data_IF_264993278667
#
_entry.id   IF_264993278667
#
_cell.length_a   1.000
_cell.length_b   1.000
_cell.length_c   1.000
_cell.angle_alpha   90.00
_cell.angle_beta   90.00
_cell.angle_gamma   90.00
#
_symmetry.space_group_name_H-M   'P 1'
#
loop_
_entity.id
_entity.type
_entity.pdbx_description
1 polymer ?
#
# COMPACT_ATOMS: atom_id res chain seq x y z
N UNK A 1 -19.13 -49.82 21.31
CA UNK A 1 -19.31 -50.33 20.33
C UNK A 1 -18.72 -50.06 19.08
N UNK A 2 -17.85 -50.88 18.87
CA UNK A 2 -17.03 -51.17 17.38
C UNK A 2 -18.30 -50.92 16.40
N UNK A 3 -18.54 -50.32 15.34
CA UNK A 3 -18.89 -50.39 13.97
C UNK A 3 -18.39 -51.67 13.50
N UNK A 4 -18.96 -52.36 13.08
CA UNK A 4 -18.76 -53.60 12.31
C UNK A 4 -18.72 -53.43 10.87
N UNK A 5 -17.70 -52.75 9.98
CA UNK A 5 -17.67 -52.04 8.80
C UNK A 5 -18.18 -53.07 8.12
N UNK A 6 -17.47 -54.42 8.01
CA UNK A 6 -17.75 -55.39 6.83
C UNK A 6 -19.47 -55.66 6.26
N UNK A 7 -20.25 -55.29 6.82
CA UNK A 7 -21.16 -56.21 5.98
C UNK A 7 -21.56 -55.09 4.79
N UNK A 8 -22.01 -53.60 5.47
CA UNK A 8 -21.64 -52.36 4.16
C UNK A 8 -20.47 -52.87 3.14
N UNK A 9 -19.46 -52.98 3.44
CA UNK A 9 -18.69 -53.15 2.28
C UNK A 9 -18.93 -54.39 1.64
N UNK A 10 -19.63 -55.59 1.85
CA UNK A 10 -20.01 -56.36 1.15
C UNK A 10 -21.11 -56.26 0.31
N UNK A 11 -22.24 -55.07 1.25
CA UNK A 11 -23.54 -55.08 0.59
C UNK A 11 -22.78 -53.93 -0.74
N UNK A 12 -22.01 -53.00 -0.88
CA UNK A 12 -21.04 -52.34 -2.24
C UNK A 12 -20.89 -53.21 -3.25
N UNK A 13 -19.61 -54.09 -3.02
CA UNK A 13 -19.52 -55.18 -3.78
C UNK A 13 -20.55 -56.54 -4.41
N UNK A 14 -21.67 -56.54 -3.82
CA UNK A 14 -22.52 -57.16 -4.33
C UNK A 14 -23.25 -55.99 -5.27
N UNK A 15 -23.68 -54.63 -5.22
CA UNK A 15 -24.18 -54.09 -6.35
C UNK A 15 -22.76 -53.21 -6.75
N UNK A 16 -21.78 -53.95 -7.43
CA UNK A 16 -20.78 -53.48 -8.12
C UNK A 16 -21.29 -52.78 -9.48
N UNK A 17 -22.29 -53.60 -10.21
CA UNK A 17 -22.72 -53.15 -11.79
C UNK A 17 -23.29 -51.89 -11.62
N UNK A 18 -24.46 -52.12 -10.30
CA UNK A 18 -25.28 -50.94 -10.05
C UNK A 18 -24.04 -49.54 -10.06
N UNK A 19 -23.17 -49.81 -9.07
CA UNK A 19 -22.32 -48.25 -8.87
C UNK A 19 -21.03 -48.09 -10.43
N UNK A 20 -21.25 -48.91 -10.83
CA UNK A 20 -20.49 -49.10 -12.38
C UNK A 20 -21.16 -48.03 -13.31
N UNK A 21 -22.27 -48.43 -13.47
CA UNK A 21 -23.54 -48.08 -14.41
C UNK A 21 -24.11 -46.45 -13.92
N UNK A 22 -23.95 -46.84 -12.54
CA UNK A 22 -24.15 -44.90 -12.14
C UNK A 22 -23.14 -44.31 -12.53
N UNK A 23 -21.89 -44.44 -12.30
CA UNK A 23 -20.37 -44.02 -12.50
C UNK A 23 -20.20 -43.46 -13.86
N UNK A 24 -20.51 -44.27 -15.10
CA UNK A 24 -20.66 -44.22 -16.47
C UNK A 24 -21.66 -43.14 -16.40
N UNK A 25 -22.92 -43.37 -16.00
CA UNK A 25 -24.13 -42.29 -16.49
C UNK A 25 -23.61 -40.61 -15.53
N UNK A 26 -23.10 -41.06 -14.83
CA UNK A 26 -22.69 -39.69 -13.66
C UNK A 26 -21.27 -38.92 -14.75
N UNK A 27 -20.53 -39.60 -15.39
CA UNK A 27 -19.27 -39.14 -15.44
C UNK A 27 -20.12 -38.88 -17.22
N UNK A 28 -20.97 -39.35 -17.73
CA UNK A 28 -21.39 -38.55 -19.10
C UNK A 28 -22.14 -37.25 -18.69
N UNK A 29 -23.46 -37.40 -17.57
CA UNK A 29 -23.65 -35.88 -17.20
C UNK A 29 -22.85 -35.03 -16.98
N UNK A 30 -21.69 -35.44 -15.66
CA UNK A 30 -20.73 -34.77 -15.82
C UNK A 30 -19.92 -33.39 -17.30
N UNK A 31 -19.37 -34.63 -17.96
CA UNK A 31 -18.75 -33.99 -19.41
C UNK A 31 -19.84 -32.98 -19.96
N UNK A 32 -20.87 -33.32 -19.93
CA UNK A 32 -22.07 -32.71 -20.77
C UNK A 32 -22.43 -31.10 -20.28
N UNK A 33 -22.42 -31.51 -18.66
CA UNK A 33 -22.23 -30.36 -18.16
C UNK A 33 -21.45 -29.40 -17.87
N UNK A 34 -20.13 -30.01 -18.11
CA UNK A 34 -19.03 -29.15 -18.43
C UNK A 34 -18.55 -28.62 -19.80
N UNK A 35 -19.09 -29.13 -20.68
CA UNK A 35 -19.00 -28.44 -21.82
C UNK A 35 -20.28 -27.68 -22.34
N UNK A 36 -20.99 -28.03 -21.82
CA UNK A 36 -22.41 -27.37 -22.88
C UNK A 36 -22.36 -26.22 -21.89
N UNK A 37 -22.77 -26.28 -20.30
CA UNK A 37 -23.47 -25.56 -20.00
C UNK A 37 -22.70 -24.30 -19.45
N UNK A 38 -21.16 -24.55 -18.84
CA UNK A 38 -20.23 -23.73 -18.41
C UNK A 38 -19.53 -22.80 -19.61
N UNK A 39 -19.72 -21.57 -19.36
CA UNK A 39 -18.94 -21.11 -20.47
C UNK A 39 -17.89 -20.76 -20.28
N UNK A 40 -16.87 -20.32 -21.74
CA UNK A 40 -15.51 -20.43 -21.78
C UNK A 40 -15.42 -18.81 -21.19
N UNK A 41 -14.07 -18.97 -20.01
CA UNK A 41 -13.82 -17.44 -20.27
C UNK A 41 -12.07 -17.24 -20.30
N UNK A 42 -11.95 -16.45 -20.95
CA UNK A 42 -10.09 -16.20 -21.32
C UNK A 42 -9.81 -15.35 -20.46
N UNK A 43 -8.90 -14.99 -19.66
CA UNK A 43 -7.83 -14.03 -19.37
C UNK A 43 -6.64 -13.43 -20.17
N UNK A 44 -6.92 -11.92 -19.91
CA UNK A 44 -5.84 -11.20 -19.95
C UNK A 44 -5.81 -10.87 -18.40
N UNK A 45 -3.90 -10.38 -18.06
CA UNK A 45 -3.39 -10.31 -16.97
C UNK A 45 -2.32 -8.86 -17.58
N UNK A 46 -2.19 -7.80 -16.87
CA UNK A 46 -1.02 -6.77 -16.67
C UNK A 46 -0.28 -6.65 -15.58
N UNK A 47 1.26 -6.93 -15.33
CA UNK A 47 1.66 -6.63 -14.40
C UNK A 47 2.98 -5.53 -14.38
N UNK A 48 2.28 -4.83 -12.82
CA UNK A 48 3.39 -3.92 -13.62
C UNK A 48 4.22 -3.17 -11.65
N UNK A 49 4.86 -2.81 -12.10
CA UNK A 49 5.37 -2.31 -10.03
C UNK A 49 4.87 -0.96 -9.52
N UNK A 50 4.85 -1.18 -7.98
CA UNK A 50 4.42 -0.07 -7.37
C UNK A 50 5.40 1.11 -7.58
N UNK A 51 5.19 2.57 -7.50
CA UNK A 51 6.00 3.47 -7.67
C UNK A 51 7.42 3.34 -6.41
N UNK A 52 8.21 3.60 -6.90
CA UNK A 52 9.37 3.34 -5.92
C UNK A 52 9.52 5.01 -4.82
N UNK A 53 9.74 4.11 -3.51
CA UNK A 53 10.28 4.95 -2.19
C UNK A 53 10.49 6.35 -2.89
N UNK A 54 10.22 7.36 -2.57
CA UNK A 54 10.57 9.04 -3.14
C UNK A 54 12.03 8.95 -2.50
N UNK A 55 13.21 9.62 -3.20
CA UNK A 55 14.29 10.03 -2.74
C UNK A 55 14.67 10.38 -1.10
N UNK A 56 13.76 10.84 -0.96
CA UNK A 56 13.83 11.45 0.44
C UNK A 56 13.52 10.22 1.37
N UNK A 57 13.13 9.27 1.17
CA UNK A 57 13.23 7.97 1.70
C UNK A 57 15.08 7.12 1.24
N UNK A 58 15.44 7.04 0.70
CA UNK A 58 16.87 6.60 0.53
C UNK A 58 17.56 7.33 1.38
N UNK A 59 17.62 8.76 1.42
CA UNK A 59 18.25 9.72 2.62
C UNK A 59 18.09 9.00 3.64
N UNK A 60 17.08 7.94 4.21
CA UNK A 60 16.62 7.65 5.93
C UNK A 60 17.55 6.31 5.59
N UNK A 61 17.60 5.50 4.30
CA UNK A 61 17.93 3.72 4.37
C UNK A 61 19.51 4.11 4.41
N UNK A 62 20.40 5.74 3.69
CA UNK A 62 21.55 5.44 4.28
C UNK A 62 22.09 5.43 5.78
N UNK A 63 21.14 5.99 6.64
CA UNK A 63 21.34 5.79 8.03
C UNK A 63 21.35 4.60 8.60
N UNK A 64 20.34 3.92 8.39
CA UNK A 64 19.75 2.93 8.92
C UNK A 64 19.47 1.88 8.19
N UNK A 65 19.88 0.24 7.51
CA UNK A 65 19.15 -0.24 6.30
C UNK A 65 18.15 -0.80 7.00
N UNK A 66 18.06 -1.08 8.38
CA UNK A 66 16.76 -1.89 9.17
C UNK A 66 15.65 -1.04 8.77
N UNK A 67 15.83 0.53 8.81
CA UNK A 67 14.75 0.80 8.73
C UNK A 67 14.20 1.05 7.38
N UNK A 68 14.69 0.98 6.34
CA UNK A 68 14.07 0.73 5.14
C UNK A 68 13.12 -0.89 5.18
N UNK A 69 13.77 -1.57 5.84
CA UNK A 69 12.77 -3.46 5.93
C UNK A 69 11.41 -2.92 6.79
N UNK A 70 11.81 -2.00 7.70
CA UNK A 70 10.27 -2.13 8.54
C UNK A 70 9.58 -0.62 8.02
N UNK A 71 9.89 -0.16 7.00
CA UNK A 71 8.80 0.64 6.22
C UNK A 71 7.30 0.18 5.37
N UNK A 72 6.25 0.37 5.69
CA UNK A 72 5.28 -0.30 5.24
C UNK A 72 5.04 0.29 3.81
N UNK A 73 4.62 -0.92 2.87
CA UNK A 73 4.47 -0.62 1.50
C UNK A 73 3.11 0.42 1.01
N UNK A 74 3.44 1.47 1.79
CA UNK A 74 2.70 2.90 1.25
C UNK A 74 2.35 3.13 0.21
N UNK A 75 3.09 2.51 -0.66
CA UNK A 75 2.69 2.92 -2.61
C UNK A 75 1.63 1.56 -2.90
N UNK A 76 2.20 0.27 -2.10
CA UNK A 76 1.21 -0.70 -2.09
C UNK A 76 -0.29 -0.61 -1.71
N UNK A 77 -0.52 -0.01 -0.22
CA UNK A 77 -1.81 -0.03 0.22
C UNK A 77 -2.42 1.35 -0.97
N UNK A 78 -2.01 2.24 -1.42
CA UNK A 78 -2.97 3.11 -2.50
C UNK A 78 -3.36 2.70 -3.61
N UNK A 79 -2.54 1.30 -4.32
CA UNK A 79 -2.53 0.68 -5.20
C UNK A 79 -4.32 -0.06 -5.04
N UNK A 80 -3.92 -1.34 -3.64
CA UNK A 80 -4.98 -1.57 -3.10
C UNK A 80 -6.26 -0.81 -3.23
N UNK A 81 -6.19 0.47 -2.18
CA UNK A 81 -7.24 1.60 -1.87
C UNK A 81 -8.23 1.78 -3.11
N UNK A 82 -7.18 2.34 -4.14
CA UNK A 82 -7.94 2.78 -5.62
C UNK A 82 -8.61 1.38 -6.07
N UNK A 83 -8.10 0.58 -6.20
CA UNK A 83 -8.39 -0.76 -6.77
C UNK A 83 -9.97 -1.17 -6.11
N UNK A 84 -9.71 -1.20 -4.98
CA UNK A 84 -11.26 -1.18 -4.05
C UNK A 84 -12.12 -0.37 -3.92
N UNK A 85 -11.95 0.69 -4.85
CA UNK A 85 -12.62 1.96 -4.54
C UNK A 85 -14.02 1.70 -6.08
N UNK A 86 -15.02 2.58 -5.06
CA UNK A 86 -16.76 2.57 -5.90
C UNK A 86 -16.22 3.38 -7.08
N UNK A 87 -15.40 4.29 -7.02
CA UNK A 87 -15.19 4.96 -8.04
C UNK A 87 -14.91 4.23 -9.18
N UNK A 88 -13.85 3.38 -9.28
CA UNK A 88 -12.79 2.56 -10.11
C UNK A 88 -14.19 1.84 -10.77
N UNK A 89 -14.82 0.94 -9.09
CA UNK A 89 -15.55 -0.14 -10.17
C UNK A 89 -16.39 0.32 -10.55
N UNK A 90 -17.29 1.79 -10.42
CA UNK A 90 -18.40 2.16 -11.12
C UNK A 90 -17.69 2.63 -12.76
N UNK A 91 -16.73 3.04 -12.74
CA UNK A 91 -16.21 3.01 -14.35
C UNK A 91 -16.25 2.08 -15.13
N UNK A 92 -15.62 0.58 -14.66
CA UNK A 92 -15.40 -0.92 -14.93
C UNK A 92 -16.28 -0.69 -15.47
N UNK A 93 -17.74 -1.02 -14.73
CA UNK A 93 -18.80 -1.81 -14.86
C UNK A 93 -19.86 -0.67 -15.96
N UNK A 94 -19.50 0.62 -16.00
CA UNK A 94 -20.30 1.25 -17.31
C UNK A 94 -19.56 1.06 -18.34
N UNK A 95 -18.66 1.11 -18.60
CA UNK A 95 -17.53 1.09 -19.86
C UNK A 95 -18.05 0.13 -20.55
N UNK A 96 -18.04 -1.06 -19.97
CA UNK A 96 -18.34 -2.18 -20.14
C UNK A 96 -19.07 -2.58 -20.77
N UNK A 97 -20.14 -2.20 -19.94
CA UNK A 97 -21.77 -2.75 -19.89
C UNK A 97 -22.32 -3.81 -19.34
N UNK A 98 -21.68 -4.11 -17.70
CA UNK A 98 -21.73 -5.35 -17.32
C UNK A 98 -22.72 -5.06 -16.80
N UNK A 99 -23.51 -4.61 -16.35
CA UNK A 99 -25.53 -4.45 -15.87
C UNK A 99 -25.85 -5.01 -17.09
N UNK A 100 -25.77 -5.53 -18.49
CA UNK A 100 -26.58 -5.99 -19.17
C UNK A 100 -25.99 -7.35 -19.19
N UNK A 101 -24.46 -7.66 -19.28
CA UNK A 101 -23.92 -8.99 -19.58
C UNK A 101 -24.56 -9.61 -17.83
N UNK A 102 -24.88 -9.22 -16.89
CA UNK A 102 -24.88 -9.67 -15.97
C UNK A 102 -26.71 -9.88 -15.79
N UNK A 103 -27.04 -9.35 -16.57
CA UNK A 103 -29.03 -9.43 -16.79
C UNK A 103 -29.16 -8.59 -14.87
N UNK A 104 -29.01 -7.51 -14.64
CA UNK A 104 -29.10 -6.38 -13.56
C UNK A 104 -29.58 -5.39 -13.79
N UNK A 105 -30.28 -5.47 -15.07
CA UNK A 105 -31.10 -3.85 -15.39
C UNK A 105 -32.32 -3.72 -14.51
N UNK A 106 -33.17 -4.67 -14.46
CA UNK A 106 -34.43 -4.69 -13.27
C UNK A 106 -34.40 -4.78 -11.80
N UNK A 107 -33.01 -5.02 -11.58
CA UNK A 107 -32.66 -4.94 -10.13
C UNK A 107 -32.11 -3.88 -9.09
N UNK A 108 -32.93 -3.62 -7.93
CA UNK A 108 -32.89 -2.39 -7.06
C UNK A 108 -31.49 -1.80 -6.49
N UNK A 109 -30.66 -3.21 -6.67
CA UNK A 109 -29.24 -2.85 -6.02
C UNK A 109 -27.90 -3.58 -7.07
N UNK A 110 -28.56 -2.91 -8.07
CA UNK A 110 -27.84 -3.42 -9.18
C UNK A 110 -26.21 -3.52 -9.15
N UNK A 111 -25.87 -1.84 -8.65
CA UNK A 111 -24.77 -1.92 -8.40
C UNK A 111 -23.97 -2.78 -7.47
N UNK A 112 -24.54 -3.47 -6.58
CA UNK A 112 -23.62 -3.58 -5.76
C UNK A 112 -23.48 -5.14 -5.95
N UNK A 113 -24.68 -6.17 -6.56
CA UNK A 113 -24.78 -7.24 -7.19
C UNK A 113 -23.83 -7.02 -8.38
N UNK A 114 -23.50 -6.37 -9.23
CA UNK A 114 -22.71 -5.94 -10.63
C UNK A 114 -21.04 -5.90 -9.71
N UNK A 115 -20.97 -5.42 -8.96
CA UNK A 115 -19.31 -5.32 -7.83
C UNK A 115 -19.20 -7.00 -7.38
N UNK A 116 -20.05 -7.68 -6.69
CA UNK A 116 -19.86 -9.20 -6.62
C UNK A 116 -19.59 -9.87 -7.36
N UNK A 117 -20.27 -9.78 -8.69
CA UNK A 117 -20.07 -10.59 -9.64
C UNK A 117 -18.95 -10.52 -10.22
N UNK A 118 -18.58 -8.87 -10.51
CA UNK A 118 -17.10 -8.44 -11.12
C UNK A 118 -15.86 -9.00 -10.32
N UNK A 119 -16.05 -8.78 -8.92
CA UNK A 119 -14.69 -9.49 -8.02
C UNK A 119 -14.43 -10.79 -8.47
N UNK A 120 -15.45 -11.52 -9.37
CA UNK A 120 -14.86 -12.76 -9.61
C UNK A 120 -14.19 -12.93 -10.98
N UNK A 121 -14.24 -11.99 -12.21
CA UNK A 121 -13.68 -11.55 -13.24
C UNK A 121 -12.45 -10.57 -13.04
N UNK A 122 -12.55 -9.31 -12.17
CA UNK A 122 -11.77 -9.19 -11.67
C UNK A 122 -11.07 -9.19 -10.49
N UNK A 123 -9.42 -9.84 -10.72
CA UNK A 123 -8.73 -10.04 -9.47
C UNK A 123 -7.65 -9.12 -9.74
N UNK A 124 -7.02 -8.48 -8.29
CA UNK A 124 -6.36 -7.88 -8.46
C UNK A 124 -4.63 -8.88 -7.27
N UNK A 125 -4.25 -9.67 -7.46
CA UNK A 125 -3.13 -10.22 -6.91
C UNK A 125 -1.58 -9.59 -7.04
N UNK A 126 -1.04 -9.77 -5.59
CA UNK A 126 0.34 -9.17 -5.49
C UNK A 126 1.42 -10.20 -5.34
N UNK A 127 2.21 -10.36 -5.82
CA UNK A 127 3.80 -11.07 -6.03
C UNK A 127 4.93 -10.61 -4.89
N UNK A 128 5.19 -11.21 -3.74
CA UNK A 128 5.15 -11.30 -2.34
C UNK A 128 7.13 -11.68 -2.61
N UNK A 129 8.05 -11.02 -2.13
CA UNK A 129 9.50 -11.59 -1.89
C UNK A 129 9.95 -11.55 -0.47
N UNK A 130 10.12 -12.84 -0.15
CA UNK A 130 10.94 -12.73 1.25
C UNK A 130 10.36 -14.45 1.76
N UNK A 131 11.93 -14.80 2.40
CA UNK A 131 12.08 -16.19 3.00
C UNK A 131 12.01 -15.83 4.33
N UNK A 132 11.06 -15.56 5.35
CA UNK A 132 10.96 -14.90 6.65
C UNK A 132 10.25 -14.88 7.56
N UNK A 133 9.71 -14.78 8.96
CA UNK A 133 8.64 -14.65 9.46
C UNK A 133 8.18 -13.24 9.35
N UNK A 134 7.91 -12.83 9.22
CA UNK A 134 7.20 -10.94 9.26
C UNK A 134 7.93 -10.14 8.52
N UNK A 135 8.73 -10.37 7.14
CA UNK A 135 9.07 -9.45 5.98
C UNK A 135 9.13 -9.90 4.38
N UNK A 136 7.91 -10.12 4.34
CA UNK A 136 6.93 -9.62 2.80
C UNK A 136 6.72 -8.24 2.42
N UNK A 137 8.15 -7.93 1.63
CA UNK A 137 8.05 -6.89 0.89
C UNK A 137 7.20 -7.53 -0.91
N UNK A 138 5.99 -6.49 -0.88
CA UNK A 138 5.87 -6.86 -2.48
C UNK A 138 6.35 -6.27 -3.06
N UNK A 139 6.52 -6.92 -4.34
CA UNK A 139 7.08 -6.94 -5.73
C UNK A 139 6.77 -6.21 -6.75
N UNK A 140 5.49 -6.93 -6.86
CA UNK A 140 4.96 -6.49 -8.11
C UNK A 140 3.39 -6.64 -8.04
N UNK A 141 2.34 -6.08 -8.70
CA UNK A 141 1.57 -6.22 -8.63
C UNK A 141 0.57 -6.76 -10.18
N UNK A 142 -0.44 -7.56 -10.08
CA UNK A 142 -0.89 -7.86 -11.78
C UNK A 142 -2.55 -8.15 -11.29
N UNK A 143 -2.64 -7.15 -12.53
CA UNK A 143 -4.76 -7.27 -12.70
C UNK A 143 -5.25 -8.49 -13.07
N UNK A 144 -5.68 -9.10 -13.30
CA UNK A 144 -6.32 -10.68 -14.02
C UNK A 144 -8.08 -10.28 -14.44
N UNK A 145 -8.03 -10.34 -15.75
CA UNK A 145 -9.58 -9.89 -16.19
C UNK A 145 -9.89 -11.22 -16.73
N UNK A 146 -10.93 -11.53 -16.47
CA UNK A 146 -11.77 -12.79 -16.99
C UNK A 146 -12.63 -12.49 -17.59
N UNK A 147 -13.11 -12.83 -18.95
CA UNK A 147 -14.15 -12.70 -20.09
C UNK A 147 -14.18 -13.74 -21.16
N UNK A 148 -15.80 -13.83 -21.25
CA UNK A 148 -15.94 -14.55 -22.55
C UNK A 148 -15.76 -14.52 -23.68
N UNK A 149 -15.31 -13.61 -24.28
CA UNK A 149 -14.30 -12.84 -25.22
C UNK A 149 -13.19 -12.21 -24.85
N UNK A 150 -11.90 -12.91 -25.30
CA UNK A 150 -10.71 -12.19 -25.36
C UNK A 150 -10.24 -11.08 -25.68
N UNK A 151 -10.71 -10.02 -26.72
CA UNK A 151 -11.00 -9.29 -27.09
C UNK A 151 -11.62 -8.33 -25.68
N UNK A 152 -12.62 -8.54 -25.32
CA UNK A 152 -13.11 -7.66 -23.64
C UNK A 152 -12.27 -7.95 -22.76
N UNK A 153 -11.71 -8.97 -22.32
CA UNK A 153 -10.78 -9.66 -21.40
C UNK A 153 -9.27 -8.59 -21.50
N UNK A 154 -8.79 -8.60 -22.87
CA UNK A 154 -7.53 -7.71 -22.99
C UNK A 154 -7.98 -6.07 -23.02
N UNK A 155 -9.23 -5.32 -23.37
CA UNK A 155 -9.21 -3.95 -23.21
C UNK A 155 -9.85 -3.38 -21.71
N UNK A 156 -10.49 -4.89 -21.57
CA UNK A 156 -10.96 -4.58 -19.57
C UNK A 156 -9.57 -4.34 -18.46
N UNK A 157 -7.90 -5.13 -19.25
CA UNK A 157 -7.29 -5.21 -18.13
C UNK A 157 -6.40 -4.06 -18.85
N UNK A 158 -6.39 -3.15 -19.79
CA UNK A 158 -6.03 -2.21 -20.44
C UNK A 158 -6.47 -1.27 -19.35
N UNK A 159 -7.88 -0.92 -19.64
CA UNK A 159 -8.60 -0.33 -19.34
C UNK A 159 -8.61 0.29 -17.53
N UNK A 160 -8.47 -0.85 -16.94
CA UNK A 160 -8.16 -0.92 -15.39
C UNK A 160 -6.71 -0.26 -15.10
N UNK A 161 -5.71 -0.91 -15.87
CA UNK A 161 -4.47 -0.19 -15.79
C UNK A 161 -4.31 1.34 -16.01
N UNK A 162 -4.60 1.41 -17.20
CA UNK A 162 -5.23 3.37 -17.39
C UNK A 162 -5.64 4.07 -16.40
N UNK A 163 -6.50 3.35 -15.51
CA UNK A 163 -7.48 3.84 -14.27
C UNK A 163 -6.54 3.77 -13.34
N UNK A 164 -5.51 3.19 -13.33
CA UNK A 164 -5.10 2.87 -11.77
C UNK A 164 -4.08 3.67 -11.91
N UNK A 165 -3.56 3.78 -13.30
CA UNK A 165 -2.34 4.51 -13.70
C UNK A 165 -2.70 5.88 -13.02
N UNK A 166 -3.79 6.77 -13.68
CA UNK A 166 -4.70 8.05 -14.14
C UNK A 166 -4.48 8.53 -12.41
N UNK A 167 -5.32 7.28 -11.74
CA UNK A 167 -5.72 7.78 -10.27
C UNK A 167 -4.02 7.87 -9.52
N UNK A 168 -3.37 7.12 -9.54
CA UNK A 168 -1.84 7.15 -9.24
C UNK A 168 -0.68 8.15 -9.33
N UNK A 169 -1.37 8.63 -10.29
CA UNK A 169 -1.03 10.51 -11.09
C UNK A 169 -1.20 11.51 -10.30
N UNK A 170 -2.38 11.29 -10.33
CA UNK A 170 -3.46 12.17 -9.51
C UNK A 170 -3.18 12.35 -8.09
N UNK A 171 -3.19 10.91 -7.67
CA UNK A 171 -2.64 11.03 -6.10
C UNK A 171 -1.00 11.87 -5.55
N UNK A 172 -0.59 11.32 -6.28
CA UNK A 172 1.37 11.80 -6.59
C UNK A 172 1.39 13.20 -6.79
N UNK A 173 0.28 13.59 -7.77
CA UNK A 173 0.48 15.07 -7.62
C UNK A 173 -0.42 15.96 -6.96
N UNK A 174 -1.71 15.70 -6.08
CA UNK A 174 -1.86 15.99 -5.12
C UNK A 174 -1.16 16.02 -4.05
N UNK A 175 -0.20 15.40 -3.43
CA UNK A 175 0.52 14.87 -2.38
C UNK A 175 1.75 16.04 -2.49
N UNK A 176 2.07 16.18 -4.10
CA UNK A 176 3.41 16.86 -4.18
C UNK A 176 2.95 18.61 -4.18
N UNK A 177 2.01 18.62 -4.51
CA UNK A 177 1.39 20.43 -4.41
C UNK A 177 1.16 20.55 -3.18
N UNK A 178 0.90 20.13 -2.04
CA UNK A 178 0.15 20.48 -0.87
C UNK A 178 2.07 20.22 -0.34
N UNK A 179 2.46 19.47 -0.41
CA UNK A 179 4.27 19.60 0.22
C UNK A 179 4.47 20.62 -0.01
N UNK A 180 4.24 21.59 -1.27
CA UNK A 180 5.09 22.28 -2.15
C UNK A 180 4.46 23.87 -1.28
N UNK A 181 3.03 23.55 -0.99
CA UNK A 181 2.22 24.57 -0.65
C UNK A 181 2.46 24.77 0.72
N UNK A 182 2.57 23.72 1.74
CA UNK A 182 3.83 23.42 2.78
C UNK A 182 5.02 24.24 3.42
N UNK A 183 5.55 23.87 2.66
CA UNK A 183 7.04 24.42 2.27
C UNK A 183 7.08 26.31 2.08
N UNK A 184 6.06 26.27 0.80
CA UNK A 184 6.06 27.90 0.40
C UNK A 184 5.26 28.64 1.65
N UNK A 185 4.99 28.46 2.64
CA UNK A 185 4.11 29.16 3.65
C UNK A 185 5.41 29.31 4.69
N UNK A 186 6.14 27.88 4.69
CA UNK A 186 7.43 27.86 5.74
C UNK A 186 8.42 28.99 5.20
N UNK A 187 8.82 28.33 4.24
CA UNK A 187 9.45 30.03 3.29
C UNK A 187 9.06 31.17 4.07
N UNK A 188 8.02 31.55 3.06
CA UNK A 188 7.42 32.82 3.48
C UNK A 188 7.56 33.40 4.97
N UNK A 189 7.07 32.60 5.94
CA UNK A 189 7.51 32.77 7.23
C UNK A 189 8.87 33.29 7.90
N UNK A 190 9.74 32.52 7.23
CA UNK A 190 11.22 32.20 7.50
C UNK A 190 11.91 33.55 7.18
N UNK A 191 11.22 34.27 5.91
CA UNK A 191 11.73 34.87 5.09
C UNK A 191 11.45 36.42 5.57
N UNK A 192 9.77 36.72 6.32
CA UNK A 192 9.55 37.76 6.98
C UNK A 192 10.53 37.76 8.59
N UNK A 193 10.51 36.69 8.85
CA UNK A 193 11.17 36.81 10.15
C UNK A 193 12.97 37.34 10.00
N UNK A 194 13.29 36.92 8.74
CA UNK A 194 14.81 37.23 8.38
C UNK A 194 14.92 38.95 8.03
N UNK A 195 13.95 39.34 7.56
CA UNK A 195 13.95 40.61 7.23
C UNK A 195 13.84 41.55 8.57
N UNK A 196 12.77 40.97 9.57
CA UNK A 196 12.65 41.56 10.69
C UNK A 196 13.94 41.36 11.46
N UNK A 197 14.76 40.56 11.46
CA UNK A 197 16.01 40.42 11.71
C UNK A 197 17.15 41.27 11.17
N UNK A 198 17.22 40.73 9.95
CA UNK A 198 17.88 42.22 9.19
C UNK A 198 18.05 43.72 9.45
N UNK A 199 16.34 44.40 9.60
CA UNK A 199 16.30 45.16 10.05
C UNK A 199 16.88 45.82 11.77
N UNK A 200 16.15 45.02 12.54
CA UNK A 200 17.10 44.97 13.58
C UNK A 200 18.46 44.71 14.12
N UNK A 201 19.11 44.55 13.46
CA UNK A 201 20.81 44.21 13.00
C UNK A 201 21.04 45.84 12.46
N UNK A 202 20.83 45.98 11.81
CA UNK A 202 21.10 47.04 10.86
C UNK A 202 21.21 48.61 11.99
N UNK A 203 19.75 48.62 12.45
CA UNK A 203 19.25 49.34 13.76
C UNK A 203 20.18 49.17 14.95
N UNK A 204 20.53 48.49 15.17
CA UNK A 204 21.64 48.43 16.13
C UNK A 204 23.34 48.62 15.40
N UNK A 205 23.68 48.21 14.58
CA UNK A 205 25.16 48.61 13.79
C UNK A 205 24.89 50.60 13.35
N UNK A 206 24.13 50.96 13.03
CA UNK A 206 23.83 52.75 12.93
C UNK A 206 23.73 52.96 14.17
N UNK A 207 22.98 52.60 15.07
CA UNK A 207 22.68 53.32 16.80
C UNK A 207 24.37 52.85 17.86
N UNK A 208 24.99 51.85 17.64
CA UNK A 208 26.02 52.24 18.40
C UNK A 208 27.54 51.80 17.72
N UNK A 209 27.37 51.67 16.15
CA UNK A 209 28.81 51.97 15.37
C UNK A 209 29.54 50.71 15.16
N UNK A 210 28.86 49.39 15.62
CA UNK A 210 29.47 48.12 15.67
C UNK A 210 29.42 47.44 14.82
N UNK A 211 30.83 47.75 13.90
CA UNK A 211 31.02 46.60 12.77
C UNK A 211 31.79 45.28 12.63
N UNK A 212 32.56 45.15 13.56
CA UNK A 212 33.15 44.25 13.34
C UNK A 212 33.52 43.22 14.92
N UNK A 213 33.51 41.55 14.62
CA UNK A 213 33.37 40.97 15.20
C UNK A 213 34.93 39.96 14.32
N UNK A 214 35.56 39.25 15.70
CA UNK A 214 36.81 38.47 15.86
C UNK A 214 36.23 37.12 14.19
N UNK A 215 37.03 36.61 13.26
CA UNK A 215 37.03 36.23 12.10
C UNK A 215 36.77 34.00 13.14
N UNK A 216 37.46 33.98 14.48
CA UNK A 216 36.75 33.15 15.14
C UNK A 216 35.21 33.00 15.48
N UNK A 217 34.86 33.83 15.74
CA UNK A 217 33.68 33.92 16.57
C UNK A 217 32.59 34.40 15.65
N UNK A 218 32.84 34.48 14.37
CA UNK A 218 31.76 34.12 13.04
C UNK A 218 32.14 33.07 12.36
N UNK A 219 33.12 32.06 12.72
CA UNK A 219 33.34 30.92 12.24
C UNK A 219 32.35 30.23 13.39
N UNK A 220 32.75 30.09 14.58
CA UNK A 220 31.37 29.49 15.63
C UNK A 220 30.28 29.84 15.40
N UNK A 221 29.43 30.93 15.32
CA UNK A 221 28.46 31.09 15.44
C UNK A 221 27.52 31.20 13.63
N UNK A 222 28.78 30.39 12.67
CA UNK A 222 28.30 29.61 11.24
C UNK A 222 27.65 28.40 12.03
N UNK A 223 28.80 27.76 12.47
CA UNK A 223 28.50 26.29 12.75
C UNK A 223 27.01 26.01 13.87
N UNK A 224 27.47 26.72 15.06
CA UNK A 224 26.08 26.63 15.42
C UNK A 224 24.65 26.93 14.32
N UNK A 225 24.50 28.03 14.01
CA UNK A 225 23.67 28.29 12.87
C UNK A 225 23.31 27.25 11.30
N UNK A 226 24.09 26.61 11.51
CA UNK A 226 23.97 25.29 10.45
C UNK A 226 23.72 24.41 11.21
N UNK A 227 23.98 23.75 12.82
CA UNK A 227 23.40 22.90 13.48
C UNK A 227 21.87 23.26 13.69
N UNK A 228 21.61 24.50 14.18
CA UNK A 228 20.27 25.10 14.34
C UNK A 228 19.26 24.83 13.08
N UNK A 229 19.89 24.89 11.83
CA UNK A 229 18.75 24.87 10.82
C UNK A 229 18.93 23.98 10.58
N UNK A 230 19.60 23.06 10.54
CA UNK A 230 19.32 21.83 10.34
C UNK A 230 18.29 20.64 11.33
N UNK A 231 17.96 21.64 12.64
CA UNK A 231 17.24 21.45 13.65
C UNK A 231 15.93 21.41 13.40
N UNK A 232 15.78 22.79 13.28
CA UNK A 232 14.67 23.11 11.86
C UNK A 232 13.74 22.58 11.11
N UNK A 233 14.78 22.31 9.97
CA UNK A 233 14.65 21.01 9.12
C UNK A 233 14.19 19.76 9.57
N UNK A 234 14.71 19.30 10.04
CA UNK A 234 14.03 17.88 10.92
C UNK A 234 12.64 17.90 11.66
N UNK A 235 12.35 18.93 12.46
CA UNK A 235 11.25 19.62 12.69
C UNK A 235 10.61 19.62 11.92
N UNK A 236 10.67 20.26 10.69
CA UNK A 236 9.83 20.37 9.90
C UNK A 236 9.35 18.66 9.08
N UNK A 237 10.69 18.07 8.52
CA UNK A 237 10.54 16.83 8.05
C UNK A 237 9.40 16.12 8.91
N UNK A 238 9.37 16.10 10.36
CA UNK A 238 8.73 15.43 11.16
C UNK A 238 7.15 15.75 11.36
N UNK A 239 7.05 17.29 11.37
CA UNK A 239 5.71 17.49 10.95
C UNK A 239 4.89 17.35 9.53
N UNK A 240 5.81 16.64 8.70
CA UNK A 240 5.35 16.24 6.99
C UNK A 240 5.20 15.03 7.71
N UNK A 241 6.23 13.96 8.23
CA UNK A 241 5.74 12.57 8.87
C UNK A 241 4.47 12.61 9.81
N UNK A 242 4.31 13.31 10.12
CA UNK A 242 3.11 13.41 11.46
C UNK A 242 2.10 13.36 10.32
N UNK A 243 1.84 14.05 9.52
CA UNK A 243 0.56 14.42 8.53
C UNK A 243 0.62 13.01 7.38
N UNK A 244 1.63 12.68 6.94
CA UNK A 244 1.42 11.73 6.23
C UNK A 244 0.87 10.04 7.11
N UNK A 245 1.22 9.87 8.42
CA UNK A 245 1.46 8.53 8.88
C UNK A 245 0.73 8.48 10.56
N UNK A 246 -0.43 7.74 10.32
CA UNK A 246 -1.15 7.77 11.50
C UNK A 246 -0.99 6.73 13.03
N UNK A 247 -0.45 7.45 13.62
CA UNK A 247 0.74 6.61 14.30
C UNK A 247 2.36 6.83 14.56
N UNK A 248 2.32 5.71 15.00
CA UNK A 248 3.93 5.71 15.37
C UNK A 248 4.62 4.68 14.14
N UNK A 249 5.32 5.44 13.17
CA UNK A 249 6.04 4.81 12.01
C UNK A 249 8.11 4.83 12.22
N UNK A 250 8.33 4.10 11.96
CA UNK A 250 9.79 4.17 12.03
C UNK A 250 10.54 5.79 11.63
N UNK A 251 9.91 6.13 10.54
CA UNK A 251 10.31 6.90 9.92
C UNK A 251 10.22 8.11 11.23
N UNK A 252 9.32 8.21 11.47
CA UNK A 252 8.95 9.38 13.06
C UNK A 252 9.83 9.05 13.97
N UNK A 253 9.87 7.70 14.60
CA UNK A 253 10.83 7.56 15.08
C UNK A 253 12.66 7.72 14.92
N UNK A 254 12.76 7.78 13.83
CA UNK A 254 14.25 8.11 13.52
C UNK A 254 14.58 9.84 13.54
N UNK A 255 13.68 10.67 12.79
CA UNK A 255 13.00 11.68 12.89
C UNK A 255 13.29 11.93 14.71
N UNK A 256 12.58 11.47 15.31
CA UNK A 256 12.70 11.56 16.53
C UNK A 256 14.39 11.73 17.61
N UNK A 257 14.91 10.63 16.82
CA UNK A 257 16.16 10.43 17.72
C UNK A 257 16.96 11.85 16.82
N UNK A 258 17.12 11.74 15.81
CA UNK A 258 17.67 12.89 14.92
C UNK A 258 17.64 14.28 15.92
N UNK A 259 16.33 14.16 16.25
CA UNK A 259 16.01 15.50 16.71
C UNK A 259 16.79 15.76 18.26
N UNK A 260 16.98 14.60 18.71
CA UNK A 260 17.47 14.76 20.44
C UNK A 260 18.73 14.33 20.31
N UNK A 261 19.93 14.33 18.76
CA UNK A 261 21.08 14.89 18.57
C UNK A 261 21.47 15.75 18.28
N UNK A 262 20.38 16.46 17.82
CA UNK A 262 20.44 17.71 17.56
C UNK A 262 20.55 18.71 18.41
N UNK A 263 19.36 18.68 19.36
CA UNK A 263 19.29 19.08 20.78
C UNK A 263 20.18 19.13 21.02
N UNK A 264 20.76 17.60 21.80
CA UNK A 264 22.18 17.77 22.62
C UNK A 264 23.13 18.63 22.05
N UNK A 265 23.24 18.34 20.56
CA UNK A 265 24.70 19.39 19.89
C UNK A 265 24.62 20.79 20.42
N UNK A 266 23.44 21.27 20.34
CA UNK A 266 23.06 22.77 20.38
C UNK A 266 23.19 23.17 22.07
N UNK A 267 23.08 22.08 22.69
CA UNK A 267 22.79 22.14 24.53
C UNK A 267 24.15 22.13 25.03
N UNK A 268 24.87 21.19 23.90
CA UNK A 268 26.45 21.41 23.91
C UNK A 268 27.48 23.02 23.79
N UNK A 269 26.74 23.59 22.22
CA UNK A 269 27.39 25.40 22.34
C UNK A 269 26.78 26.20 23.36
N UNK A 270 25.71 25.55 23.70
CA UNK A 270 24.80 26.51 25.00
C UNK A 270 26.06 26.71 26.27
N UNK A 271 26.49 25.47 26.78
CA UNK A 271 27.02 25.21 28.10
C UNK A 271 28.92 25.37 27.97
N UNK A 272 28.98 25.60 27.16
CA UNK A 272 30.44 25.48 26.74
C UNK A 272 30.79 27.10 26.87
N UNK A 273 31.46 27.94 27.81
CA UNK A 273 32.10 29.19 28.36
C UNK A 273 33.10 29.49 27.36
N UNK A 274 33.67 28.55 26.69
CA UNK A 274 34.18 28.65 26.04
C UNK A 274 34.16 29.74 24.37
N UNK A 275 32.65 29.90 24.20
CA UNK A 275 32.38 30.73 23.18
C UNK A 275 31.86 32.29 24.00
N UNK A 276 32.43 32.01 25.16
CA UNK A 276 32.34 33.85 25.86
C UNK A 276 33.32 34.60 26.01
N UNK A 277 34.66 33.89 24.75
CA UNK A 277 36.12 34.59 24.66
C UNK A 277 35.65 35.67 23.90
N UNK A 278 35.01 36.58 24.22
CA UNK A 278 35.28 37.89 22.81
C UNK A 278 36.52 38.63 23.25
N UNK A 279 37.15 38.72 22.34
CA UNK A 279 38.59 39.80 21.76
C UNK A 279 38.28 41.39 22.24
N UNK A 280 39.00 41.59 23.36
CA UNK A 280 38.73 43.37 23.44
C UNK A 280 38.50 44.16 22.19
N UNK A 281 37.26 45.01 22.58
CA UNK A 281 36.54 45.69 21.32
C UNK A 281 36.29 46.88 22.22
N UNK A 282 36.50 47.95 21.91
CA UNK A 282 35.96 49.47 22.81
C UNK A 282 34.66 49.72 23.16
N UNK A 283 33.67 48.40 23.25
CA UNK A 283 32.44 48.21 23.39
C UNK A 283 32.26 48.04 24.77
N UNK A 284 31.24 48.45 25.54
CA UNK A 284 30.49 47.79 26.77
C UNK A 284 30.63 46.32 27.11
N UNK A 285 30.56 45.93 28.03
CA UNK A 285 30.00 45.04 28.11
C UNK A 285 29.25 44.43 28.53
N UNK A 286 27.80 45.51 27.89
CA UNK A 286 26.40 44.91 27.57
C UNK A 286 26.26 45.04 26.16
N UNK A 287 26.91 45.53 25.31
CA UNK A 287 26.21 45.88 23.92
C UNK A 287 27.10 44.73 23.07
N UNK A 288 28.21 43.88 23.95
CA UNK A 288 28.86 42.97 23.15
C UNK A 288 27.89 41.75 22.94
N UNK A 289 27.24 41.27 23.92
CA UNK A 289 26.14 40.33 24.05
C UNK A 289 24.69 40.57 23.02
N UNK A 290 24.17 41.95 23.15
CA UNK A 290 23.11 41.99 22.39
C UNK A 290 23.52 41.64 20.44
N UNK A 291 24.51 42.23 20.53
CA UNK A 291 25.71 42.34 18.63
C UNK A 291 25.28 40.77 18.66
N UNK A 292 26.33 39.96 19.22
CA UNK A 292 26.62 38.83 18.96
C UNK A 292 24.99 37.90 19.29
N UNK A 293 24.05 38.24 20.17
CA UNK A 293 22.64 37.57 19.99
C UNK A 293 21.95 38.11 18.69
N UNK A 294 22.28 39.09 18.40
CA UNK A 294 21.14 39.63 17.24
C UNK A 294 22.16 39.18 15.87
N UNK A 295 23.49 39.03 15.78
CA UNK A 295 24.22 38.19 14.48
C UNK A 295 24.36 36.84 14.40
N UNK A 296 24.01 36.28 15.73
CA UNK A 296 23.92 34.64 16.04
C UNK A 296 22.38 34.14 14.83
N UNK A 297 21.18 34.89 15.67
CA UNK A 297 19.93 35.60 15.24
C UNK A 297 19.98 35.39 13.32
N UNK A 298 20.85 36.39 13.25
CA UNK A 298 20.58 36.63 11.70
C UNK A 298 21.36 35.23 10.59
N UNK A 299 22.44 34.66 11.57
CA UNK A 299 23.00 33.78 11.14
C UNK A 299 22.14 32.56 10.67
N UNK A 300 21.83 32.45 11.75
CA UNK A 300 20.89 30.90 11.85
C UNK A 300 19.70 31.29 10.61
N UNK A 301 19.24 32.39 11.01
CA UNK A 301 17.68 32.69 9.84
C UNK A 301 18.34 32.68 8.58
N UNK A 302 19.81 32.90 7.87
CA UNK A 302 20.08 32.88 6.59
C UNK A 302 20.39 31.01 6.68
N UNK A 303 20.72 30.75 7.23
CA UNK A 303 20.93 29.30 6.82
C UNK A 303 19.63 28.64 6.51
N UNK A 304 18.63 28.80 7.31
CA UNK A 304 16.88 28.13 7.55
C UNK A 304 16.37 28.75 6.01
N UNK A 305 16.55 29.91 6.11
CA UNK A 305 15.80 30.48 4.60
C UNK A 305 16.68 29.73 3.33
N UNK A 306 17.92 29.88 3.14
CA UNK A 306 18.61 28.97 2.06
C UNK A 306 18.45 27.29 2.21
N UNK A 307 17.85 27.04 3.52
CA UNK A 307 17.33 25.64 2.90
C UNK A 307 15.73 25.28 2.47
N UNK A 308 15.24 26.20 2.88
CA UNK A 308 13.90 25.77 2.56
C UNK A 308 13.73 26.61 1.17
N UNK A 309 14.73 27.61 1.09
CA UNK A 309 14.50 27.98 -0.92
C UNK A 309 15.05 26.57 -1.94
N UNK A 310 15.87 25.57 -1.04
CA UNK A 310 16.23 24.87 -1.52
C UNK A 310 15.28 23.27 -1.71
N UNK A 311 14.64 22.92 -0.79
CA UNK A 311 13.11 22.33 -0.51
C UNK A 311 12.27 22.71 -1.19
N UNK A 312 11.79 24.67 -1.45
CA UNK A 312 11.22 24.68 -2.42
C UNK A 312 11.42 24.36 -3.48
N UNK A 313 12.30 24.37 -4.55
CA UNK A 313 13.10 24.18 -5.50
C UNK A 313 12.63 22.57 -5.86
N UNK A 314 12.75 22.04 -4.79
CA UNK A 314 12.80 20.23 -4.94
C UNK A 314 11.22 19.94 -5.16
N UNK A 315 10.37 20.75 -4.25
CA UNK A 315 8.75 20.50 -3.90
C UNK A 315 8.28 20.71 -5.38
N UNK A 316 8.60 22.23 -6.05
CA UNK A 316 8.04 22.59 -7.40
C UNK A 316 8.91 21.29 -8.24
N UNK A 317 9.65 20.91 -8.47
CA UNK A 317 10.36 20.08 -9.37
C UNK A 317 9.43 18.57 -9.49
N UNK A 318 9.44 18.35 -8.30
CA UNK A 318 8.20 16.89 -7.95
C UNK A 318 7.04 17.15 -8.10
N UNK A 319 6.22 18.58 -8.13
CA UNK A 319 5.32 18.98 -8.53
C UNK A 319 4.69 18.74 -10.26
N UNK A 320 6.00 19.35 -10.72
CA UNK A 320 6.24 19.38 -12.13
C UNK A 320 6.69 17.83 -13.03
N UNK A 321 6.78 16.97 -12.06
CA UNK A 321 7.06 15.42 -12.42
C UNK A 321 5.62 15.19 -13.05
N UNK A 322 5.28 15.10 -14.55
CA UNK A 322 4.05 14.21 -14.71
C UNK A 322 4.53 12.93 -15.76
N UNK A 323 4.96 11.87 -14.98
CA UNK A 323 5.48 10.80 -14.95
C UNK A 323 4.74 9.92 -14.06
N UNK A 324 4.08 8.94 -14.63
CA UNK A 324 3.62 7.76 -14.17
C UNK A 324 3.81 7.19 -13.52
N UNK A 325 3.95 7.00 -11.63
CA UNK A 325 4.78 6.88 -10.88
C UNK A 325 4.77 4.94 -10.88
N UNK A 326 3.65 4.12 -11.76
CA UNK A 326 3.68 2.64 -12.23
C UNK A 326 4.52 2.44 -13.00
N UNK A 327 5.47 1.78 -13.04
CA UNK A 327 6.12 0.48 -13.99
C UNK A 327 5.62 -0.46 -14.62
N UNK A 328 4.75 -0.26 -15.70
CA UNK A 328 4.63 -1.59 -16.63
C UNK A 328 5.56 -2.28 -16.58
N UNK A 329 5.42 -3.56 -15.91
CA UNK A 329 6.54 -5.40 -16.55
C UNK A 329 5.96 -5.92 -17.39
N UNK A 330 4.88 -5.99 -17.81
CA UNK A 330 3.93 -6.98 -18.96
C UNK A 330 2.56 -6.31 -19.39
N UNK A 331 2.59 -5.97 -20.29
CA UNK A 331 1.62 -5.15 -20.97
C UNK A 331 0.60 -6.07 -21.16
N UNK A 332 -0.50 -6.14 -21.31
CA UNK A 332 -1.98 -7.28 -21.09
C UNK A 332 -2.17 -7.78 -22.69
N UNK A 333 -2.00 -9.05 -22.99
CA UNK A 333 -2.10 -9.58 -23.91
C UNK A 333 -3.15 -10.62 -24.33
N UNK A 334 -3.73 -10.42 -25.19
CA UNK A 334 -4.75 -11.47 -25.73
C UNK A 334 -4.68 -12.71 -25.47
N UNK A 335 -5.80 -13.61 -24.78
CA UNK A 335 -5.69 -14.61 -24.59
C UNK A 335 -5.71 -16.07 -25.45
N UNK A 336 -4.82 -16.41 -26.24
CA UNK A 336 -5.03 -17.43 -26.78
C UNK A 336 -5.53 -18.81 -26.60
N UNK A 337 -5.82 -19.18 -25.32
CA UNK A 337 -6.33 -20.49 -24.72
C UNK A 337 -7.36 -19.72 -23.73
N UNK A 338 -8.35 -21.09 -23.49
CA UNK A 338 -9.43 -20.54 -22.40
C UNK A 338 -8.61 -21.28 -21.28
N UNK A 339 -8.85 -19.89 -20.00
CA UNK A 339 -8.68 -19.66 -18.95
C UNK A 339 -9.21 -21.08 -17.60
N UNK A 340 -10.34 -20.72 -17.66
CA UNK A 340 -11.64 -21.06 -17.30
C UNK A 340 -13.08 -21.78 -17.84
N UNK A 341 -13.44 -22.98 -17.73
CA UNK A 341 -13.18 -23.59 -16.56
C UNK A 341 -12.12 -24.69 -16.80
N UNK A 342 -11.19 -25.60 -15.66
CA UNK A 342 -10.50 -26.46 -16.06
C UNK A 342 -11.47 -28.09 -15.77
N UNK A 343 -12.00 -28.65 -16.65
CA UNK A 343 -12.82 -29.06 -17.56
C UNK A 343 -12.49 -30.27 -16.61
N UNK A 344 -11.48 -30.58 -16.84
CA UNK A 344 -10.88 -32.60 -15.98
C UNK A 344 -11.38 -32.21 -14.41
N UNK A 345 -10.36 -31.53 -14.11
CA UNK A 345 -10.93 -31.08 -12.35
C UNK A 345 -12.37 -31.04 -11.83
N UNK A 346 -13.28 -30.64 -13.20
CA UNK A 346 -14.52 -29.94 -12.42
C UNK A 346 -15.04 -31.07 -12.83
N UNK A 347 -15.38 -32.10 -13.97
CA UNK A 347 -15.64 -33.28 -13.93
C UNK A 347 -15.27 -34.25 -12.73
N UNK A 348 -14.17 -34.40 -12.37
CA UNK A 348 -13.82 -35.35 -11.14
C UNK A 348 -13.99 -35.12 -10.13
N UNK A 349 -14.81 -33.63 -9.74
CA UNK A 349 -15.03 -33.35 -8.48
C UNK A 349 -16.39 -33.61 -8.70
N UNK A 350 -17.10 -33.12 -9.43
CA UNK A 350 -18.94 -33.75 -9.55
C UNK A 350 -19.19 -35.27 -9.69
N UNK A 351 -18.19 -35.88 -10.66
CA UNK A 351 -17.95 -37.48 -10.46
C UNK A 351 -18.12 -38.15 -9.31
N UNK A 352 -16.82 -37.86 -8.64
CA UNK A 352 -16.41 -38.45 -7.33
C UNK A 352 -17.57 -37.92 -6.15
N UNK A 353 -18.26 -36.32 -6.22
CA UNK A 353 -19.16 -35.82 -5.34
C UNK A 353 -20.47 -36.99 -5.37
N UNK A 354 -20.63 -37.24 -6.68
CA UNK A 354 -22.17 -38.20 -7.29
C UNK A 354 -22.20 -39.47 -6.22
N UNK A 355 -20.50 -39.98 -6.68
CA UNK A 355 -20.20 -41.86 -6.12
C UNK A 355 -20.17 -41.64 -4.68
N UNK A 356 -19.63 -40.99 -3.86
CA UNK A 356 -19.40 -40.49 -2.41
C UNK A 356 -21.02 -40.13 -1.90
N UNK A 357 -21.91 -39.68 -2.68
CA UNK A 357 -23.32 -39.28 -1.95
C UNK A 357 -23.99 -40.74 -2.06
N UNK A 358 -24.03 -41.20 -2.99
CA UNK A 358 -24.88 -42.55 -4.07
C UNK A 358 -24.25 -43.77 -2.66
N UNK A 359 -22.59 -43.50 -2.74
CA UNK A 359 -22.53 -44.87 -1.47
C UNK A 359 -23.40 -44.86 -0.11
N UNK A 360 -23.25 -42.84 0.27
CA UNK A 360 -23.46 -43.03 1.79
C UNK A 360 -25.28 -42.90 1.74
N UNK A 361 -25.92 -42.75 0.83
CA UNK A 361 -27.08 -43.32 0.53
C UNK A 361 -27.44 -44.74 0.56
N UNK A 362 -26.31 -45.70 0.16
CA UNK A 362 -26.98 -46.95 0.20
C UNK A 362 -26.92 -47.98 1.56
N UNK A 363 -25.29 -47.07 1.66
CA UNK A 363 -25.15 -48.01 3.51
C UNK A 363 -26.11 -46.97 4.47
N UNK A 364 -26.88 -45.55 4.47
CA UNK A 364 -27.82 -45.54 5.27
C UNK A 364 -28.68 -46.16 4.93
N UNK A 365 -29.70 -46.15 3.79
CA UNK A 365 -30.49 -47.03 3.51
C UNK A 365 -30.34 -48.66 4.51
N UNK A 366 -29.19 -49.05 3.90
CA UNK A 366 -29.25 -50.36 4.83
C UNK A 366 -29.11 -50.46 6.03
N UNK A 367 -28.49 -49.24 6.97
CA UNK A 367 -28.73 -49.11 8.25
C UNK A 367 -29.94 -48.96 8.60
N UNK A 368 -30.94 -48.34 7.66
CA UNK A 368 -32.19 -48.60 8.64
C UNK A 368 -32.82 -49.31 8.08
N UNK A 369 -32.94 -50.12 7.07
CA UNK A 369 -33.40 -51.17 6.92
C UNK A 369 -33.66 -52.49 7.88
N UNK A 370 -32.03 -52.48 8.32
CA UNK A 370 -31.45 -53.36 9.41
C UNK A 370 -32.02 -53.00 11.23
N UNK A 371 -32.10 -51.68 11.28
CA UNK A 371 -32.97 -50.98 12.06
C UNK A 371 -34.55 -51.39 12.70
N UNK A 372 -34.94 -51.19 11.05
CA UNK A 372 -36.86 -51.67 11.47
C UNK A 372 -36.56 -52.84 11.33
N UNK A 373 -36.19 -54.00 11.24
CA UNK A 373 -35.82 -55.61 11.17
C UNK A 373 -35.71 -55.86 12.68
N UNK A 374 -34.44 -54.99 12.91
CA UNK A 374 -34.35 -55.29 14.74
C UNK A 374 -35.57 -55.01 15.61
N UNK A 375 -35.88 -53.94 15.14
CA UNK A 375 -37.09 -53.01 16.11
C UNK A 375 -38.01 -54.01 15.41
N UNK A 376 -38.44 -54.54 14.76
CA UNK A 376 -39.54 -55.38 14.59
C UNK A 376 -40.01 -56.79 15.36
N UNK A 377 -38.50 -57.28 15.35
CA UNK A 377 -38.11 -58.67 16.25
C UNK A 377 -38.30 -58.77 17.10
N UNK A 378 -37.76 -57.41 17.61
CA UNK A 378 -38.12 -56.90 19.49
C UNK A 378 -39.38 -57.45 19.88
N UNK A 379 -40.68 -56.56 18.72
CA UNK A 379 -42.11 -56.28 18.91
C UNK A 379 -42.87 -57.90 19.07
N UNK A 380 -41.89 -59.09 18.58
CA UNK A 380 -43.09 -60.34 18.32
C UNK A 380 -43.26 -61.07 20.22
N UNK A 381 -44.14 -60.84 20.65
CA UNK A 381 -44.43 -61.50 22.17
C UNK A 381 -44.53 -62.96 21.79
N UNK A 382 -43.77 -63.54 22.56
CA UNK A 382 -43.80 -65.15 22.83
C UNK A 382 -45.03 -65.55 23.13
N UNK A 383 -45.42 -66.64 22.26
CA UNK A 383 -46.54 -67.12 22.63
C UNK A 383 -46.11 -68.51 22.99
#
# INVERSE_FOLDING_TARGET
MMFDLRPYILLLWKNRVFLLANFVLASGVAVVLAFFVVKQEFSSQVTFLPPAASPGSMLSMSTNPLMGLLSGDEAGDNIDAVFDSKILKRRIIEKFNLYDNYDLQKNPNKFEQAVRRMRRQVMLSTALKGKGIGMSKTVSYSVQCYHTSPDTALMMAEFIFACLDSAMIDISINKASRNRAFIEEQYRTSHEKLDSIQDAFKEFQVTYKAFDISEQTKLTLKVYADVKAAAVMNDLRLMTLQREFRGNSPEITAALNEKRVLERKLAEFEQKEEYSVLPSLNMSSELMPKYTNLYRSLEVQNQINLLLIRELEQARLQEARDVSPLVLIDPPYMAEYKSRPKRIPMVMVITVGYMSALMFIIVAYAMFTDFLKSGWLAAKPEK
#
